data_IF_485427905781
#
_entry.id   IF_485427905781
#
_cell.length_a   1.000
_cell.length_b   1.000
_cell.length_c   1.000
_cell.angle_alpha   90.00
_cell.angle_beta   90.00
_cell.angle_gamma   90.00
#
_symmetry.space_group_name_H-M   'P 1'
#
loop_
_entity.id
_entity.type
_entity.pdbx_description
1 polymer ?
#
# COMPACT_ATOMS: atom_id res chain seq x y z
N UNK A 1 -4.95 33.26 -17.48
CA UNK A 1 -3.73 32.85 -16.65
C UNK A 1 -4.47 31.57 -16.59
N UNK A 2 -4.31 30.52 -17.29
CA UNK A 2 -4.92 28.84 -16.62
C UNK A 2 -4.39 28.31 -15.55
N UNK A 3 -5.16 28.39 -14.40
CA UNK A 3 -4.72 27.22 -12.84
C UNK A 3 -4.41 26.19 -13.68
N UNK A 4 -2.97 26.21 -13.73
CA UNK A 4 -2.44 24.97 -13.33
C UNK A 4 -2.58 23.90 -12.29
N UNK A 5 -3.92 23.21 -12.56
CA UNK A 5 -4.36 21.75 -11.56
C UNK A 5 -3.09 21.43 -11.48
N UNK A 6 -2.91 21.95 -9.67
CA UNK A 6 -1.57 20.68 -9.46
C UNK A 6 -1.78 19.35 -9.77
N UNK A 7 -1.04 18.65 -10.57
CA UNK A 7 -0.71 17.57 -10.65
C UNK A 7 -1.08 16.40 -8.97
N UNK A 8 -1.49 15.99 -8.78
CA UNK A 8 -1.83 15.24 -7.68
C UNK A 8 -0.78 14.11 -8.24
N UNK A 9 0.07 14.02 -8.03
CA UNK A 9 1.38 13.05 -8.50
C UNK A 9 1.08 11.63 -6.86
N UNK A 10 0.30 11.00 -7.56
CA UNK A 10 0.12 9.33 -6.69
C UNK A 10 1.48 9.08 -6.45
N UNK A 11 1.45 9.36 -5.32
CA UNK A 11 3.12 9.28 -4.13
C UNK A 11 3.13 7.50 -3.96
N UNK A 12 2.49 7.32 -4.09
CA UNK A 12 2.68 6.01 -4.23
C UNK A 12 3.76 5.09 -5.74
N UNK A 13 2.89 5.69 -6.94
CA UNK A 13 3.14 5.50 -8.16
C UNK A 13 4.86 5.92 -8.54
N UNK A 14 5.17 7.27 -7.95
CA UNK A 14 6.33 8.15 -8.15
C UNK A 14 7.42 6.91 -6.93
N UNK A 15 6.68 6.64 -5.83
CA UNK A 15 8.22 5.71 -4.95
C UNK A 15 8.14 4.69 -5.82
N UNK A 16 7.06 3.82 -6.56
CA UNK A 16 7.65 2.53 -7.01
C UNK A 16 8.76 2.38 -8.31
N UNK A 17 8.36 4.16 -9.09
CA UNK A 17 9.42 4.24 -10.23
C UNK A 17 10.51 4.71 -9.63
N UNK A 18 10.91 5.24 -8.39
CA UNK A 18 12.14 5.52 -7.87
C UNK A 18 12.67 4.18 -7.79
N UNK A 19 12.01 3.27 -6.86
CA UNK A 19 12.46 1.88 -6.50
C UNK A 19 13.00 1.30 -7.61
N UNK A 20 12.73 1.07 -8.85
CA UNK A 20 12.94 0.64 -10.00
C UNK A 20 14.28 1.38 -10.52
N UNK A 21 14.37 2.62 -10.41
CA UNK A 21 15.31 3.19 -11.03
C UNK A 21 16.56 2.82 -10.07
N UNK A 22 16.31 2.94 -8.64
CA UNK A 22 17.43 2.44 -7.97
C UNK A 22 17.39 1.02 -8.38
N UNK A 23 17.02 0.21 -8.07
CA UNK A 23 17.08 -1.28 -8.85
C UNK A 23 18.01 -1.36 -9.85
N UNK A 24 17.88 -0.71 -11.01
CA UNK A 24 18.73 -0.66 -12.39
C UNK A 24 20.39 0.02 -12.25
N UNK A 25 19.96 1.06 -11.18
CA UNK A 25 21.28 1.90 -11.12
C UNK A 25 22.40 1.05 -9.77
N UNK A 26 21.69 -0.24 -9.13
CA UNK A 26 22.00 -0.92 -7.89
C UNK A 26 23.10 -2.05 -8.85
N UNK A 27 22.45 -2.78 -10.11
CA UNK A 27 22.75 -3.66 -11.14
C UNK A 27 23.49 -3.01 -11.73
N UNK A 28 23.61 -2.15 -12.32
CA UNK A 28 24.77 -1.11 -13.04
C UNK A 28 26.13 -0.80 -12.18
N UNK A 29 25.85 -0.76 -11.13
CA UNK A 29 26.82 -0.39 -10.06
C UNK A 29 27.41 -1.59 -9.45
N UNK A 30 27.41 -2.87 -9.60
CA UNK A 30 27.44 -4.21 -8.91
C UNK A 30 28.39 -4.46 -10.54
N UNK A 31 27.90 -4.69 -11.51
CA UNK A 31 28.91 -4.76 -13.07
C UNK A 31 29.95 -4.21 -12.81
N UNK A 32 29.96 -2.75 -12.81
CA UNK A 32 31.27 -2.27 -12.66
C UNK A 32 32.05 -2.32 -11.91
N UNK A 33 31.37 -2.53 -10.45
CA UNK A 33 32.34 -2.67 -9.20
C UNK A 33 32.95 -4.23 -9.31
N UNK A 34 32.48 -5.08 -10.26
CA UNK A 34 33.28 -6.58 -10.44
C UNK A 34 34.12 -6.01 -11.61
N UNK A 35 34.17 -5.39 -12.70
CA UNK A 35 35.05 -4.86 -13.87
C UNK A 35 35.97 -4.47 -13.29
N UNK A 36 35.91 -3.53 -12.09
CA UNK A 36 36.89 -2.57 -11.48
C UNK A 36 37.87 -3.37 -10.79
N UNK A 37 37.16 -3.85 -9.85
CA UNK A 37 38.22 -5.05 -9.18
C UNK A 37 38.84 -6.22 -9.97
N UNK A 38 38.68 -6.87 -11.10
CA UNK A 38 38.68 -7.28 -12.51
C UNK A 38 40.07 -6.42 -13.28
N UNK A 39 40.15 -5.29 -13.14
CA UNK A 39 40.72 -4.55 -13.69
C UNK A 39 42.45 -4.63 -12.93
N UNK A 40 41.93 -4.14 -11.20
CA UNK A 40 42.65 -3.94 -10.35
C UNK A 40 43.41 -5.35 -9.89
N UNK A 41 42.88 -6.56 -10.22
CA UNK A 41 43.81 -7.66 -9.68
C UNK A 41 44.65 -8.10 -10.99
N UNK A 42 44.27 -7.38 -12.19
CA UNK A 42 45.22 -7.50 -13.40
C UNK A 42 46.12 -7.07 -13.44
N UNK A 43 45.77 -5.49 -13.36
CA UNK A 43 47.11 -4.63 -12.75
C UNK A 43 48.01 -4.97 -11.83
N UNK A 44 47.90 -5.37 -10.27
CA UNK A 44 48.51 -5.58 -10.02
C UNK A 44 49.67 -7.03 -9.68
N UNK A 45 48.54 -7.93 -10.32
CA UNK A 45 49.29 -9.21 -10.81
C UNK A 45 50.34 -8.71 -12.02
N UNK A 46 50.06 -7.66 -12.56
CA UNK A 46 51.26 -7.36 -13.67
C UNK A 46 52.36 -6.64 -12.74
N UNK A 47 52.24 -6.14 -11.92
CA UNK A 47 52.90 -4.55 -11.43
C UNK A 47 53.90 -6.00 -10.29
N UNK A 48 53.16 -6.47 -9.76
CA UNK A 48 53.74 -8.10 -8.84
C UNK A 48 55.05 -8.45 -10.15
N UNK A 49 54.51 -9.49 -10.88
CA UNK A 49 55.49 -9.53 -11.90
C UNK A 49 56.45 -9.08 -12.48
N UNK A 50 56.18 -8.08 -12.71
CA UNK A 50 57.73 -6.60 -12.66
C UNK A 50 58.25 -6.49 -11.97
N UNK A 51 57.94 -6.41 -11.11
CA UNK A 51 58.72 -6.35 -9.34
C UNK A 51 59.52 -7.58 -9.49
N UNK A 52 58.78 -9.04 -9.13
CA UNK A 52 59.43 -10.11 -8.99
C UNK A 52 60.87 -10.04 -10.04
N UNK A 53 60.83 -9.56 -11.31
CA UNK A 53 62.01 -9.86 -12.88
C UNK A 53 62.67 -8.49 -12.07
N UNK A 54 62.70 -7.83 -11.61
CA UNK A 54 63.41 -6.51 -10.99
C UNK A 54 64.26 -7.05 -9.76
N UNK A 55 63.35 -7.70 -8.89
CA UNK A 55 64.27 -8.22 -7.77
C UNK A 55 65.02 -9.52 -7.96
N UNK A 56 64.97 -10.33 -9.05
CA UNK A 56 65.85 -11.23 -9.72
C UNK A 56 67.48 -10.74 -10.59
N UNK A 57 66.66 -9.90 -11.26
CA UNK A 57 67.87 -9.19 -12.18
C UNK A 57 68.61 -8.21 -11.16
N UNK A 58 68.62 -7.73 -9.81
CA UNK A 58 69.17 -7.28 -8.65
C UNK A 58 69.72 -8.40 -8.05
N UNK A 59 69.50 -9.23 -7.51
CA UNK A 59 70.76 -10.12 -6.70
C UNK A 59 71.00 -10.75 -8.27
N UNK A 60 71.22 -11.19 -9.68
CA UNK A 60 72.06 -11.27 -10.42
C UNK A 60 73.35 -10.42 -10.81
N UNK A 61 73.00 -9.49 -10.13
CA UNK A 61 73.90 -8.19 -10.23
C UNK A 61 75.19 -8.24 -8.86
N UNK A 62 73.90 -8.52 -7.90
CA UNK A 62 75.22 -8.73 -6.73
C UNK A 62 76.26 -9.93 -6.85
N UNK A 63 75.11 -11.12 -7.56
CA UNK A 63 76.31 -12.59 -7.46
C UNK A 63 77.09 -12.07 -8.78
N UNK A 64 77.18 -11.15 -9.68
CA UNK A 64 78.07 -10.98 -11.16
C UNK A 64 79.55 -10.04 -10.50
N UNK A 65 78.90 -9.32 -8.86
CA UNK A 65 80.55 -8.18 -8.32
C UNK A 65 80.73 -9.46 -7.69
N UNK A 66 80.30 -9.88 -6.90
CA UNK A 66 80.86 -11.38 -6.34
C UNK A 66 82.00 -12.13 -6.54
N UNK A 67 81.77 -12.09 -7.82
CA UNK A 67 82.73 -12.92 -8.43
C UNK A 67 83.81 -12.80 -9.03
N UNK A 68 83.88 -11.14 -8.91
CA UNK A 68 85.19 -10.11 -9.48
C UNK A 68 86.48 -10.02 -7.93
N UNK A 69 87.81 -9.70 -8.38
CA UNK A 69 88.89 -9.92 -7.57
C UNK A 69 88.80 -8.60 -7.32
N UNK A 70 88.14 -8.81 -5.19
CA UNK A 70 88.01 -7.84 -4.65
C UNK A 70 89.02 -6.76 -4.61
N UNK A 71 89.06 -5.63 -5.29
CA UNK A 71 89.41 -4.20 -5.21
C UNK A 71 88.58 -3.53 -4.49
N UNK A 72 88.60 -1.90 -3.25
CA UNK A 72 88.27 -1.00 -2.84
C UNK A 72 86.92 -0.18 -3.50
N UNK A 73 87.28 -0.57 -4.58
CA UNK A 73 86.47 0.17 -5.72
C UNK A 73 84.81 -0.99 -5.89
N UNK A 74 85.45 -2.40 -5.94
CA UNK A 74 84.18 -3.16 -6.15
C UNK A 74 83.59 -3.88 -4.67
N UNK A 75 84.29 -3.55 -3.37
CA UNK A 75 83.27 -3.39 -2.54
C UNK A 75 82.67 -2.41 -2.20
N UNK A 76 82.95 -1.13 -2.92
CA UNK A 76 81.65 0.08 -2.93
C UNK A 76 80.59 -0.56 -3.85
N UNK A 77 81.04 -0.89 -4.92
CA UNK A 77 79.77 -1.73 -6.02
C UNK A 77 78.97 -2.45 -5.41
N UNK A 78 79.62 -3.38 -4.56
CA UNK A 78 78.95 -4.51 -3.97
C UNK A 78 77.92 -4.06 -2.84
N UNK A 79 78.03 -3.45 -2.04
CA UNK A 79 77.46 -2.43 -1.15
C UNK A 79 76.39 -1.94 -1.45
N UNK A 80 76.14 -1.15 -2.75
CA UNK A 80 75.00 -0.46 -3.40
C UNK A 80 74.39 -1.49 -4.31
N UNK A 81 74.90 -2.50 -4.49
CA UNK A 81 74.02 -3.66 -5.59
C UNK A 81 73.34 -4.39 -4.13
N UNK A 82 74.08 -4.59 -2.84
CA UNK A 82 73.12 -4.97 -2.22
C UNK A 82 72.24 -4.33 -2.04
N UNK A 83 72.47 -3.60 -0.99
CA UNK A 83 71.44 -2.05 -1.30
C UNK A 83 69.72 -2.02 -2.38
N UNK A 84 70.67 -2.33 -3.40
CA UNK A 84 69.27 -1.93 -4.60
C UNK A 84 68.32 -3.24 -4.61
N UNK A 85 69.27 -5.00 -4.37
CA UNK A 85 68.68 -5.52 -4.34
C UNK A 85 67.55 -6.12 -3.23
N UNK A 86 68.24 -5.73 -1.82
CA UNK A 86 67.30 -5.41 -0.64
C UNK A 86 65.89 -5.00 -0.62
N UNK A 87 66.25 -3.72 -1.83
CA UNK A 87 64.96 -2.75 -2.10
C UNK A 87 64.38 -3.46 -2.97
N UNK A 88 64.56 -3.83 -3.82
CA UNK A 88 63.88 -4.45 -4.69
C UNK A 88 63.32 -5.65 -4.38
N UNK A 89 63.36 -6.61 -3.37
CA UNK A 89 63.08 -7.09 -2.86
C UNK A 89 61.74 -7.44 -1.75
N UNK A 90 62.08 -5.84 -1.13
CA UNK A 90 61.37 -5.33 -0.29
C UNK A 90 59.79 -5.01 -1.10
N UNK A 91 59.95 -4.47 -2.27
CA UNK A 91 58.81 -3.89 -3.45
C UNK A 91 58.11 -5.50 -4.04
N UNK A 92 58.88 -5.84 -4.56
CA UNK A 92 58.49 -7.20 -4.75
C UNK A 92 57.87 -8.23 -4.36
N UNK A 93 57.96 -7.90 -2.33
CA UNK A 93 56.55 -8.63 -1.39
C UNK A 93 56.06 -8.04 -1.48
N UNK A 94 56.01 -6.48 -1.22
CA UNK A 94 54.92 -5.93 -0.77
C UNK A 94 53.70 -5.90 -1.86
N UNK A 95 54.67 -6.13 -3.39
CA UNK A 95 53.11 -6.06 -4.53
C UNK A 95 52.78 -7.63 -4.66
N UNK A 96 53.37 -8.82 -4.14
CA UNK A 96 52.80 -9.25 -3.93
C UNK A 96 51.92 -9.78 -3.32
N UNK A 97 51.87 -9.29 -2.26
CA UNK A 97 50.67 -8.84 -1.01
C UNK A 97 49.45 -8.44 -2.16
N UNK A 98 49.56 -7.20 -2.64
CA UNK A 98 48.93 -6.24 -3.26
C UNK A 98 48.14 -7.16 -4.01
N UNK A 99 48.48 -7.56 -4.95
CA UNK A 99 48.09 -8.92 -6.03
C UNK A 99 47.35 -10.20 -5.39
N UNK A 100 47.93 -10.69 -4.09
CA UNK A 100 46.79 -11.35 -3.56
C UNK A 100 45.25 -10.40 -3.18
N UNK A 101 45.69 -9.76 -2.15
CA UNK A 101 44.70 -8.88 -1.43
C UNK A 101 43.64 -8.22 -3.21
N UNK A 102 43.98 -8.05 -4.00
CA UNK A 102 42.99 -7.65 -5.05
C UNK A 102 42.28 -8.93 -5.62
N UNK A 103 43.42 -9.93 -5.66
CA UNK A 103 42.89 -11.44 -6.05
C UNK A 103 41.30 -11.68 -5.06
N UNK A 104 41.77 -12.05 -3.95
CA UNK A 104 40.80 -11.93 -2.82
C UNK A 104 39.47 -11.22 -2.88
N UNK A 105 39.65 -9.90 -3.21
CA UNK A 105 38.92 -9.08 -3.62
C UNK A 105 37.93 -8.97 -4.82
N UNK A 106 38.63 -9.52 -5.61
CA UNK A 106 37.70 -9.66 -7.00
C UNK A 106 36.68 -10.89 -6.25
N UNK A 107 37.49 -12.13 -5.60
CA UNK A 107 36.19 -12.98 -5.24
C UNK A 107 35.52 -12.77 -4.50
N UNK A 108 35.39 -12.06 -3.31
CA UNK A 108 34.69 -11.90 -2.37
C UNK A 108 33.39 -10.75 -3.50
N UNK A 109 33.95 -10.20 -4.41
CA UNK A 109 32.99 -9.24 -4.73
C UNK A 109 31.97 -9.93 -5.96
N UNK A 110 32.48 -11.18 -6.64
CA UNK A 110 31.92 -11.98 -7.28
C UNK A 110 31.05 -12.94 -6.77
N UNK A 111 31.56 -13.20 -5.58
CA UNK A 111 30.48 -14.08 -4.38
C UNK A 111 29.12 -13.04 -4.14
N UNK A 112 29.40 -11.99 -3.75
CA UNK A 112 28.72 -11.30 -3.25
C UNK A 112 27.64 -10.58 -4.39
N UNK A 113 28.23 -10.34 -5.54
CA UNK A 113 27.13 -10.06 -7.28
C UNK A 113 26.49 -11.20 -7.32
N UNK A 114 26.56 -12.88 -6.51
CA UNK A 114 25.89 -14.00 -7.21
C UNK A 114 25.01 -14.28 -5.50
N UNK A 115 25.22 -13.71 -5.00
CA UNK A 115 24.04 -13.95 -3.62
C UNK A 115 23.04 -12.32 -3.92
N UNK A 116 23.42 -11.25 -4.53
CA UNK A 116 22.79 -10.46 -4.82
C UNK A 116 21.73 -10.58 -6.17
N UNK A 117 21.98 -11.24 -6.64
CA UNK A 117 21.25 -11.57 -7.98
C UNK A 117 20.41 -12.83 -7.61
N UNK A 118 20.78 -13.73 -6.68
CA UNK A 118 19.80 -15.08 -6.04
C UNK A 118 18.61 -14.12 -5.40
N UNK A 119 19.29 -13.35 -4.70
CA UNK A 119 18.10 -12.59 -3.38
C UNK A 119 17.33 -11.72 -4.60
N UNK A 120 17.46 -10.79 -5.73
CA UNK A 120 16.73 -10.51 -6.53
C UNK A 120 15.48 -10.99 -6.76
N UNK A 121 16.25 -12.28 -7.40
CA UNK A 121 15.14 -13.15 -8.16
C UNK A 121 14.51 -13.91 -7.04
N UNK A 122 14.79 -13.95 -6.11
CA UNK A 122 13.84 -14.37 -4.88
C UNK A 122 12.72 -13.57 -4.47
N UNK A 123 12.96 -11.95 -4.42
CA UNK A 123 12.36 -11.31 -4.34
C UNK A 123 11.66 -10.76 -4.99
N UNK A 124 11.27 -11.12 -6.31
CA UNK A 124 10.97 -10.78 -7.45
C UNK A 124 9.57 -11.72 -7.49
N UNK A 125 10.04 -13.40 -7.31
CA UNK A 125 8.98 -14.08 -7.37
C UNK A 125 7.87 -13.78 -5.47
N UNK A 126 8.46 -13.36 -4.60
CA UNK A 126 7.09 -12.76 -3.15
C UNK A 126 6.80 -12.30 -3.83
N UNK A 127 7.53 -10.70 -4.42
CA UNK A 127 6.72 -9.58 -5.35
C UNK A 127 5.31 -10.28 -5.95
N UNK A 128 5.47 -11.20 -6.98
CA UNK A 128 4.82 -11.77 -7.73
C UNK A 128 3.67 -12.41 -7.09
N UNK A 129 4.09 -13.37 -5.86
CA UNK A 129 2.66 -13.58 -5.41
C UNK A 129 2.02 -13.18 -4.57
N UNK A 130 2.59 -11.96 -4.15
CA UNK A 130 1.99 -11.15 -3.11
C UNK A 130 0.63 -10.84 -4.59
N UNK A 131 1.87 -10.00 -5.68
CA UNK A 131 0.91 -8.88 -6.41
C UNK A 131 -0.29 -9.92 -6.93
N UNK A 132 -0.12 -10.97 -7.36
CA UNK A 132 -1.32 -12.17 -7.40
C UNK A 132 -2.57 -11.86 -6.10
N UNK A 133 -2.25 -12.35 -4.73
CA UNK A 133 -3.38 -12.19 -3.81
C UNK A 133 -3.66 -11.03 -3.70
N UNK A 134 -3.00 -9.86 -3.68
CA UNK A 134 -3.62 -7.94 -3.76
C UNK A 134 -4.83 -8.17 -5.22
N UNK A 135 -4.28 -8.99 -6.04
CA UNK A 135 -5.25 -8.83 -7.42
C UNK A 135 -6.30 -9.49 -7.07
N UNK A 136 -6.61 -10.65 -6.45
CA UNK A 136 -7.55 -11.49 -6.18
C UNK A 136 -8.36 -11.02 -4.87
N UNK A 137 -7.94 -10.47 -3.95
CA UNK A 137 -8.90 -9.59 -3.10
C UNK A 137 -8.77 -8.16 -3.89
N UNK A 138 -8.48 -7.22 -4.32
CA UNK A 138 -8.76 -6.19 -4.63
C UNK A 138 -10.05 -6.64 -5.82
N UNK A 139 -10.35 -7.90 -6.67
CA UNK A 139 -11.58 -8.16 -7.17
C UNK A 139 -12.45 -8.50 -6.50
N UNK A 140 -11.91 -9.31 -5.32
CA UNK A 140 -13.14 -9.51 -4.17
C UNK A 140 -13.41 -8.31 -3.66
N UNK A 141 -12.97 -7.46 -3.49
CA UNK A 141 -13.65 -6.25 -3.13
C UNK A 141 -14.31 -5.19 -3.81
N UNK A 142 -14.03 -5.21 -5.15
CA UNK A 142 -15.02 -4.64 -6.50
C UNK A 142 -16.36 -5.60 -7.03
N UNK A 143 -16.25 -6.53 -6.33
CA UNK A 143 -17.62 -7.59 -6.55
C UNK A 143 -18.59 -6.64 -5.52
N UNK A 144 -17.86 -6.51 -4.20
CA UNK A 144 -19.06 -6.42 -2.90
C UNK A 144 -18.80 -4.88 -2.93
N UNK A 145 -18.76 -3.92 -3.78
CA UNK A 145 -18.55 -2.75 -3.73
C UNK A 145 -19.62 -2.71 -4.80
N UNK A 146 -19.47 -2.82 -6.09
CA UNK A 146 -20.49 -3.15 -7.45
C UNK A 146 -21.76 -3.69 -6.63
N UNK A 147 -22.27 -4.47 -6.38
CA UNK A 147 -22.99 -5.14 -4.85
C UNK A 147 -23.91 -3.82 -4.11
N UNK A 148 -23.01 -3.45 -3.41
CA UNK A 148 -23.96 -2.30 -2.46
C UNK A 148 -23.85 -1.30 -3.25
N UNK A 149 -23.18 -0.89 -4.48
CA UNK A 149 -23.81 0.48 -5.39
C UNK A 149 -24.96 0.05 -6.29
N UNK A 150 -24.97 -1.31 -6.46
CA UNK A 150 -26.55 -1.45 -6.99
C UNK A 150 -27.44 -1.58 -6.12
N UNK A 151 -27.44 -1.80 -4.62
CA UNK A 151 -28.56 -2.36 -3.86
C UNK A 151 -28.60 -0.38 -3.29
N UNK A 152 -27.75 0.54 -3.09
CA UNK A 152 -28.26 1.84 -2.94
C UNK A 152 -28.88 2.33 -3.87
N UNK A 153 -28.71 2.16 -5.29
CA UNK A 153 -29.64 2.46 -6.62
C UNK A 153 -30.61 2.62 -6.38
N UNK A 154 -30.82 1.23 -6.49
CA UNK A 154 -32.19 0.40 -6.26
C UNK A 154 -33.24 1.29 -4.99
N UNK A 155 -32.44 1.50 -3.96
CA UNK A 155 -33.20 1.79 -2.96
C UNK A 155 -33.43 3.90 -3.19
N UNK A 156 -32.53 4.14 -3.90
CA UNK A 156 -33.15 5.79 -4.03
C UNK A 156 -33.98 5.93 -5.40
N UNK A 157 -34.04 4.76 -6.46
CA UNK A 157 -34.86 4.64 -7.30
C UNK A 157 -36.39 4.20 -6.65
N UNK A 158 -36.21 3.50 -5.57
CA UNK A 158 -37.61 3.15 -4.99
C UNK A 158 -37.80 4.76 -4.35
N UNK A 159 -37.14 5.30 -3.67
CA UNK A 159 -37.45 6.43 -2.74
C UNK A 159 -38.05 7.52 -3.69
N UNK A 160 -37.42 8.02 -4.53
CA UNK A 160 -37.98 8.81 -6.10
C UNK A 160 -39.26 8.15 -6.47
N UNK A 161 -39.84 7.29 -6.82
CA UNK A 161 -41.07 6.65 -7.33
C UNK A 161 -42.17 6.86 -6.00
N UNK A 162 -41.63 6.89 -4.84
CA UNK A 162 -42.46 7.30 -3.37
C UNK A 162 -42.62 8.62 -3.49
N UNK A 163 -41.59 9.29 -4.08
CA UNK A 163 -41.75 10.77 -3.58
C UNK A 163 -43.05 11.34 -5.02
N UNK A 164 -42.65 10.92 -6.25
CA UNK A 164 -43.38 11.18 -7.11
C UNK A 164 -44.94 11.23 -7.12
N UNK A 165 -45.47 9.30 -6.60
CA UNK A 165 -46.48 9.45 -6.21
C UNK A 165 -47.12 10.31 -5.18
N UNK A 166 -46.40 10.73 -4.01
CA UNK A 166 -46.64 11.73 -2.78
C UNK A 166 -47.14 13.43 -3.86
N UNK A 167 -46.87 13.28 -4.46
CA UNK A 167 -46.71 15.00 -5.40
C UNK A 167 -47.83 14.62 -6.19
N UNK A 168 -48.19 13.64 -6.90
CA UNK A 168 -49.34 13.46 -7.78
C UNK A 168 -50.38 13.38 -7.47
N UNK A 169 -50.12 12.62 -5.56
CA UNK A 169 -51.57 12.80 -4.93
C UNK A 169 -51.95 14.08 -4.03
N UNK A 170 -50.84 14.97 -4.03
CA UNK A 170 -51.10 16.73 -3.69
C UNK A 170 -51.84 17.27 -4.24
N UNK A 171 -51.46 17.21 -6.23
CA UNK A 171 -51.36 18.12 -7.17
C UNK A 171 -53.05 17.65 -7.18
N UNK A 172 -53.59 16.38 -7.09
CA UNK A 172 -54.88 15.97 -7.78
C UNK A 172 -56.11 16.33 -6.47
N UNK A 173 -55.39 16.47 -5.04
CA UNK A 173 -56.17 17.08 -4.04
C UNK A 173 -56.11 18.59 -3.93
N UNK A 174 -55.34 19.54 -4.73
CA UNK A 174 -55.33 20.35 -5.08
C UNK A 174 -56.67 21.12 -6.17
N UNK A 175 -56.32 20.34 -6.92
CA UNK A 175 -57.18 20.28 -8.39
C UNK A 175 -58.96 20.13 -7.95
N UNK A 176 -58.92 19.09 -6.88
CA UNK A 176 -59.91 18.92 -6.41
C UNK A 176 -61.10 20.05 -5.65
N UNK A 177 -60.01 20.89 -4.50
CA UNK A 177 -60.04 21.77 -4.11
C UNK A 177 -60.38 22.86 -4.64
N UNK A 178 -59.65 23.62 -6.03
CA UNK A 178 -60.01 24.35 -6.71
C UNK A 178 -61.03 24.32 -7.28
N UNK A 179 -61.82 22.76 -8.02
CA UNK A 179 -62.96 22.74 -8.64
C UNK A 179 -64.45 22.61 -8.08
N UNK A 180 -64.21 22.31 -6.03
CA UNK A 180 -65.01 22.58 -5.52
C UNK A 180 -65.22 24.33 -5.22
N UNK A 181 -64.11 25.12 -5.16
CA UNK A 181 -64.29 26.28 -5.04
C UNK A 181 -64.67 26.64 -6.11
N UNK A 182 -64.65 26.57 -7.64
CA UNK A 182 -65.55 27.21 -8.54
C UNK A 182 -66.71 26.79 -8.61
N UNK A 183 -67.25 25.73 -8.42
CA UNK A 183 -68.73 25.02 -7.82
C UNK A 183 -69.19 25.91 -7.25
N UNK A 184 -68.71 26.39 -5.77
CA UNK A 184 -69.40 27.15 -4.84
C UNK A 184 -69.62 28.59 -5.56
N UNK A 185 -68.98 29.08 -6.39
CA UNK A 185 -68.87 30.23 -6.57
C UNK A 185 -69.87 30.57 -7.71
N UNK A 186 -69.91 29.57 -8.99
CA UNK A 186 -71.32 29.41 -9.63
C UNK A 186 -72.76 29.44 -9.09
N UNK A 187 -72.76 28.49 -7.96
CA UNK A 187 -74.01 28.45 -6.86
C UNK A 187 -74.35 29.94 -6.26
N UNK A 188 -73.35 30.94 -5.66
CA UNK A 188 -73.21 32.02 -5.26
C UNK A 188 -73.68 33.05 -6.26
N UNK A 189 -73.27 32.55 -7.51
CA UNK A 189 -73.70 33.67 -8.79
C UNK A 189 -75.38 33.31 -9.15
N UNK A 190 -75.48 32.04 -9.59
CA UNK A 190 -76.72 31.75 -9.69
C UNK A 190 -77.69 31.98 -8.61
N UNK A 191 -77.46 31.91 -7.32
CA UNK A 191 -78.06 32.51 -6.22
C UNK A 191 -78.30 34.24 -6.33
N UNK A 192 -77.46 34.74 -6.56
CA UNK A 192 -77.49 36.26 -6.92
C UNK A 192 -78.94 36.83 -8.30
N UNK A 193 -78.36 35.95 -9.17
CA UNK A 193 -79.50 36.15 -10.39
C UNK A 193 -80.77 36.03 -10.00
N UNK A 194 -80.79 34.52 -9.23
CA UNK A 194 -82.44 34.40 -8.96
C UNK A 194 -83.00 35.21 -7.73
N UNK A 195 -82.10 36.23 -7.09
CA UNK A 195 -82.46 37.18 -6.45
C UNK A 195 -82.66 38.46 -7.12
N UNK A 196 -82.22 38.67 -7.95
CA UNK A 196 -82.47 40.13 -9.07
C UNK A 196 -83.65 39.92 -10.12
N UNK A 197 -84.35 38.44 -10.25
CA UNK A 197 -85.91 37.98 -10.45
C UNK A 197 -86.79 38.40 -9.57
N UNK A 198 -86.68 38.45 -8.08
CA UNK A 198 -88.01 38.90 -7.20
C UNK A 198 -87.44 40.23 -6.57
N UNK A 199 -86.97 41.12 -7.46
CA UNK A 199 -86.90 42.32 -7.06
C UNK A 199 -88.37 43.02 -8.29
N UNK A 200 -89.11 42.32 -9.18
CA UNK A 200 -90.06 42.44 -9.94
C UNK A 200 -91.70 42.21 -9.79
N UNK A 201 -91.70 41.82 -8.43
CA UNK A 201 -93.11 41.34 -7.84
C UNK A 201 -93.38 41.99 -6.37
N UNK A 202 -94.12 43.31 -6.57
CA UNK A 202 -94.56 44.16 -5.19
C UNK A 202 -95.70 43.53 -4.91
N UNK A 203 -95.99 43.30 -3.38
CA UNK A 203 -97.53 43.73 -3.60
C UNK A 203 -98.67 42.35 -3.38
N UNK A 204 -99.18 42.23 -1.99
CA UNK A 204 -100.52 41.57 -1.48
C UNK A 204 -100.04 40.30 -1.21
N UNK A 205 -100.31 40.04 0.58
CA UNK A 205 -101.21 40.57 1.41
C UNK A 205 -101.34 39.35 2.37
N UNK A 206 -101.37 39.64 3.94
CA UNK A 206 -101.86 39.42 4.57
C UNK A 206 -101.36 37.88 5.47
N UNK A 207 -101.44 37.67 6.85
CA UNK A 207 -100.24 37.24 7.77
C UNK A 207 -100.29 35.81 8.75
N UNK A 208 -99.53 35.98 9.89
CA UNK A 208 -99.38 35.03 10.14
C UNK A 208 -100.01 33.91 11.08
N UNK A 209 -99.68 32.84 11.28
CA UNK A 209 -100.05 31.60 12.75
C UNK A 209 -99.28 30.54 12.12
N UNK A 210 -99.02 29.68 12.79
CA UNK A 210 -98.21 28.83 14.20
C UNK A 210 -97.60 27.95 14.13
N UNK A 211 -96.55 28.13 15.27
CA UNK A 211 -95.68 26.83 15.30
C UNK A 211 -96.12 25.08 16.00
N UNK A 212 -95.54 24.26 16.94
CA UNK A 212 -94.80 23.11 15.79
C UNK A 212 -95.03 21.80 16.53
N UNK A 213 -94.36 20.79 16.19
CA UNK A 213 -94.00 19.47 16.73
C UNK A 213 -92.89 18.90 16.24
N UNK A 214 -91.75 18.73 16.47
CA UNK A 214 -91.07 17.71 18.14
C UNK A 214 -90.92 16.14 17.33
N UNK A 215 -89.58 15.57 17.72
CA UNK A 215 -89.09 14.09 17.68
C UNK A 215 -87.71 14.23 17.07
N UNK A 216 -86.57 14.36 17.77
CA UNK A 216 -85.95 13.63 18.55
C UNK A 216 -85.71 12.10 18.11
N UNK A 217 -84.50 12.30 17.55
CA UNK A 217 -83.43 10.82 17.82
C UNK A 217 -81.68 11.17 17.89
N UNK A 218 -81.23 11.50 19.07
CA UNK A 218 -79.90 11.18 18.89
C UNK A 218 -79.36 9.57 18.67
N UNK A 219 -78.63 9.08 18.16
CA UNK A 219 -77.84 8.26 17.87
C UNK A 219 -76.22 8.71 17.67
N UNK A 220 -75.03 7.80 18.76
CA UNK A 220 -73.99 8.14 18.80
C UNK A 220 -72.93 7.68 17.31
N UNK A 221 -71.78 8.74 16.73
CA UNK A 221 -70.55 8.24 16.05
C UNK A 221 -70.09 7.21 17.40
N UNK A 222 -70.12 6.45 17.44
CA UNK A 222 -68.42 5.33 18.57
C UNK A 222 -67.51 5.86 17.96
N UNK A 223 -66.29 6.30 18.59
CA UNK A 223 -64.70 6.02 17.87
C UNK A 223 -64.14 4.67 18.59
N UNK A 224 -64.12 3.69 17.70
CA UNK A 224 -62.82 2.50 18.84
C UNK A 224 -61.86 2.19 17.12
N UNK A 225 -60.97 2.80 17.17
CA UNK A 225 -59.86 2.52 16.18
C UNK A 225 -58.25 2.87 16.52
N UNK A 226 -57.63 2.41 17.90
CA UNK A 226 -56.53 2.78 17.99
C UNK A 226 -55.92 1.64 18.42
N UNK A 227 -54.83 0.97 18.08
CA UNK A 227 -54.42 -0.49 18.43
C UNK A 227 -53.97 -0.41 19.83
N UNK A 228 -54.07 -1.20 20.61
CA UNK A 228 -53.67 -1.55 21.87
C UNK A 228 -52.10 -1.49 21.84
N UNK A 229 -51.39 -1.45 23.50
CA UNK A 229 -49.78 -1.53 23.35
C UNK A 229 -49.72 -2.23 24.71
N UNK A 230 -49.04 -3.64 23.85
CA UNK A 230 -48.65 -4.61 25.10
C UNK A 230 -47.15 -4.28 24.92
N UNK A 231 -46.88 -4.12 25.99
CA UNK A 231 -45.39 -4.13 26.88
C UNK A 231 -44.46 -5.78 26.72
N UNK A 232 -43.48 -5.75 27.25
CA UNK A 232 -42.65 -6.77 27.18
C UNK A 232 -42.36 -7.66 28.32
N UNK A 233 -41.91 -9.24 27.63
CA UNK A 233 -41.67 -10.05 28.98
C UNK A 233 -40.24 -10.31 28.71
N UNK A 234 -39.87 -10.47 29.71
CA UNK A 234 -38.23 -10.41 29.93
C UNK A 234 -38.13 -12.01 30.87
N UNK A 235 -36.64 -12.78 30.17
CA UNK A 235 -36.21 -13.44 30.82
C UNK A 235 -34.42 -13.45 30.24
N UNK A 236 -33.84 -12.77 31.36
CA UNK A 236 -32.93 -13.89 32.62
C UNK A 236 -32.22 -14.42 31.73
N UNK A 237 -30.87 -14.46 31.43
CA UNK A 237 -29.87 -13.99 32.87
C UNK A 237 -28.73 -12.93 31.89
N UNK A 238 -28.17 -12.21 33.26
CA UNK A 238 -26.92 -11.74 33.06
C UNK A 238 -26.36 -12.40 34.60
N UNK A 239 -24.78 -12.46 34.63
CA UNK A 239 -23.67 -12.51 35.60
C UNK A 239 -22.79 -12.79 34.71
N UNK A 240 -21.74 -12.01 34.47
CA UNK A 240 -20.76 -10.94 34.88
C UNK A 240 -19.32 -11.67 34.96
N UNK A 241 -18.52 -10.95 34.50
CA UNK A 241 -16.87 -11.22 34.18
C UNK A 241 -15.87 -12.09 35.13
N UNK A 242 -15.19 -13.14 34.46
CA UNK A 242 -14.18 -13.28 35.89
C UNK A 242 -13.08 -13.82 35.05
N UNK A 243 -11.80 -12.81 35.29
CA UNK A 243 -10.09 -13.21 34.58
C UNK A 243 -9.99 -14.41 35.70
N UNK A 244 -9.46 -15.29 34.94
CA UNK A 244 -7.69 -16.38 34.84
C UNK A 244 -7.60 -16.53 33.72
N UNK A 245 -6.30 -16.36 33.33
CA UNK A 245 -5.04 -15.92 33.88
C UNK A 245 -3.80 -16.29 32.93
N UNK A 246 -3.32 -15.63 32.25
CA UNK A 246 -2.07 -15.17 31.66
C UNK A 246 -1.20 -16.32 30.64
N UNK A 247 -0.62 -16.34 29.46
CA UNK A 247 -0.41 -17.26 28.64
C UNK A 247 0.80 -17.64 29.67
N UNK A 248 0.57 -19.17 29.26
CA UNK A 248 1.88 -19.95 29.47
C UNK A 248 3.29 -19.55 28.93
N UNK A 249 4.34 -18.88 29.41
CA UNK A 249 5.94 -18.27 29.30
C UNK A 249 6.83 -19.50 30.15
N UNK A 250 7.87 -20.58 29.35
CA UNK A 250 8.44 -21.12 29.95
C UNK A 250 8.43 -22.80 30.13
N UNK A 251 9.20 -23.72 28.90
CA UNK A 251 10.33 -24.51 29.17
C UNK A 251 11.68 -24.49 28.36
N UNK A 252 12.75 -23.47 29.06
CA UNK A 252 14.01 -23.33 27.56
C UNK A 252 14.73 -24.88 27.63
N UNK A 253 14.84 -25.56 26.40
CA UNK A 253 16.25 -26.89 26.59
C UNK A 253 17.36 -25.94 26.72
N UNK A 254 17.92 -27.09 27.45
CA UNK A 254 19.49 -27.29 27.90
C UNK A 254 20.42 -26.90 26.83
N UNK A 255 21.24 -25.63 27.38
CA UNK A 255 22.95 -25.97 26.87
C UNK A 255 23.50 -26.84 27.12
N UNK A 256 23.99 -27.38 25.96
CA UNK A 256 25.33 -28.55 26.27
C UNK A 256 26.54 -27.98 25.32
N UNK A 257 27.46 -27.09 26.00
CA UNK A 257 29.33 -27.09 26.27
C UNK A 257 29.72 -27.53 24.98
N UNK A 258 30.62 -27.14 24.48
CA UNK A 258 31.48 -27.34 22.78
C UNK A 258 33.00 -28.53 23.43
N UNK A 259 32.74 -29.40 22.63
CA UNK A 259 33.83 -30.59 22.85
C UNK A 259 34.78 -30.26 21.99
N UNK A 260 35.73 -29.11 22.58
CA UNK A 260 37.63 -29.13 22.48
C UNK A 260 37.52 -29.80 20.34
N UNK A 261 38.48 -29.31 19.90
CA UNK A 261 39.45 -29.41 18.71
C UNK A 261 39.96 -31.16 18.86
N UNK A 262 39.86 -30.91 17.71
CA UNK A 262 41.25 -31.87 16.71
C UNK A 262 41.69 -31.40 16.00
N UNK A 263 43.05 -30.96 15.81
CA UNK A 263 43.70 -30.36 14.01
C UNK A 263 43.98 -31.48 13.27
N UNK A 264 43.68 -31.12 12.33
CA UNK A 264 44.88 -31.67 11.20
C UNK A 264 44.47 -33.58 11.02
N UNK A 265 44.09 -33.46 9.92
CA UNK A 265 44.35 -34.76 8.86
C UNK A 265 43.59 -34.75 7.86
N UNK A 266 43.83 -34.35 6.59
CA UNK A 266 43.07 -35.00 5.32
C UNK A 266 43.15 -36.36 4.96
N UNK A 267 41.66 -36.61 4.41
CA UNK A 267 41.59 -38.08 4.31
C UNK A 267 42.24 -38.42 2.87
N UNK A 268 43.52 -40.02 2.94
CA UNK A 268 44.25 -40.20 2.35
C UNK A 268 43.02 -40.93 1.09
N UNK A 269 43.52 -40.56 -0.31
CA UNK A 269 42.41 -41.06 -1.38
C UNK A 269 43.08 -42.87 -1.62
N UNK A 270 41.92 -43.44 -1.99
CA UNK A 270 42.45 -45.03 -2.25
C UNK A 270 41.20 -45.00 -3.60
#
# INVERSE_FOLDING_TARGET
MAGRKAKVVDSVAALEAELAQLKTKLEKARAANEKDAATAATQTAKAAAAAASKAKAAKAKVASIRSKKKSAAQAKQLTAARAAAAAANKVATETKKAAQEAKSALVKVKADNKQATALAKAVAKEEATLAKKAAVEAKKQAKKDAAAAKAAAKKEAAAAKAAAKKEAAAAKKKAAAEKKKAAAAKKKAAAKAKAATKKAAGKRGRPAKAKPAAAAAKKAPGKRGRPAKAKPAAAAAKKAPGKRGRPAKAKPAAAAKPATKRRGRPPKKA
#
